data_IF_231844900228
#
_entry.id   IF_231844900228
#
_cell.length_a   1.000
_cell.length_b   1.000
_cell.length_c   1.000
_cell.angle_alpha   90.00
_cell.angle_beta   90.00
_cell.angle_gamma   90.00
#
_symmetry.space_group_name_H-M   'P 1'
#
loop_
_entity.id
_entity.type
_entity.pdbx_description
1 polymer ?
#
# COMPACT_ATOMS: atom_id res chain seq x y z
N UNK A 1 24.47 -0.97 3.05
CA UNK A 1 23.84 0.05 3.42
C UNK A 1 22.25 -1.70 3.20
N UNK A 2 21.67 -1.56 4.46
CA UNK A 2 20.78 -2.60 4.72
C UNK A 2 19.21 -1.53 3.88
N UNK A 3 19.20 -1.72 2.43
CA UNK A 3 17.78 -1.84 1.83
C UNK A 3 16.73 -2.56 2.37
N UNK A 4 16.03 -1.92 3.47
CA UNK A 4 15.16 -2.67 4.16
C UNK A 4 13.62 -2.52 3.11
N UNK A 5 13.38 -3.08 2.15
CA UNK A 5 12.36 -3.57 1.02
C UNK A 5 11.47 -3.47 1.81
N UNK A 6 10.47 -2.27 1.88
CA UNK A 6 9.20 -2.10 2.52
C UNK A 6 8.09 -2.85 1.72
N UNK A 7 7.67 -3.83 2.60
CA UNK A 7 6.31 -4.91 1.83
C UNK A 7 5.18 -3.67 0.89
N UNK A 8 5.17 -4.12 -0.02
CA UNK A 8 4.10 -3.10 -1.14
C UNK A 8 2.80 -3.93 -0.87
N UNK A 9 1.80 -3.20 -0.34
CA UNK A 9 0.55 -3.72 -0.63
C UNK A 9 -0.40 -3.07 -1.47
N UNK A 10 -1.61 -3.82 -2.39
CA UNK A 10 -2.15 -3.14 -3.58
C UNK A 10 -3.70 -3.08 -2.68
N UNK A 11 -4.69 -1.73 -2.77
CA UNK A 11 -5.81 -1.87 -1.53
C UNK A 11 -6.73 -1.56 -2.80
N UNK A 12 -7.83 -2.29 -2.80
CA UNK A 12 -9.04 -2.03 -3.90
C UNK A 12 -10.38 -1.35 -3.05
N UNK A 13 -10.69 -0.30 -3.77
CA UNK A 13 -11.97 0.12 -2.49
C UNK A 13 -13.09 0.45 -3.62
N UNK A 14 -14.33 0.57 -3.37
CA UNK A 14 -14.97 1.09 -3.96
C UNK A 14 -15.04 2.30 -4.60
N UNK A 15 -14.36 3.15 -3.99
CA UNK A 15 -13.68 4.57 -4.44
C UNK A 15 -12.47 4.85 -4.06
N UNK A 16 -11.73 4.71 -4.49
CA UNK A 16 -9.57 4.72 -4.26
C UNK A 16 -9.30 6.24 -4.52
N UNK A 17 -10.06 7.18 -5.24
CA UNK A 17 -9.47 8.60 -4.45
C UNK A 17 -9.84 9.35 -3.66
N UNK A 18 -11.08 8.95 -2.94
CA UNK A 18 -11.07 8.76 -1.40
C UNK A 18 -10.28 8.11 -0.20
N UNK A 19 -10.42 6.84 -0.92
CA UNK A 19 -9.15 6.35 0.26
C UNK A 19 -7.69 6.93 0.12
N UNK A 20 -7.27 7.31 -1.44
CA UNK A 20 -5.83 7.59 -1.64
C UNK A 20 -5.96 9.05 0.24
N UNK A 21 -6.69 10.11 -0.28
CA UNK A 21 -6.81 11.00 0.70
C UNK A 21 -6.72 10.72 2.08
N UNK A 22 -7.65 10.00 2.49
CA UNK A 22 -7.64 9.10 3.87
C UNK A 22 -6.36 8.37 4.43
N UNK A 23 -5.65 8.07 3.15
CA UNK A 23 -4.16 7.32 3.40
C UNK A 23 -3.33 8.43 3.39
N UNK A 24 -3.55 8.93 2.68
CA UNK A 24 -2.25 10.05 3.06
C UNK A 24 -2.11 11.41 4.16
N UNK A 25 -3.11 11.47 4.46
CA UNK A 25 -3.07 11.73 6.41
C UNK A 25 -3.07 10.71 7.46
N UNK A 26 -2.71 9.39 7.08
CA UNK A 26 -2.61 8.71 7.98
C UNK A 26 -1.25 8.50 8.51
N UNK A 27 -0.68 8.57 10.10
CA UNK A 27 0.67 8.67 10.36
C UNK A 27 1.16 7.15 10.02
N UNK A 28 0.63 5.87 9.87
CA UNK A 28 0.96 4.80 9.84
C UNK A 28 1.62 4.56 8.23
N UNK A 29 0.96 5.31 7.56
CA UNK A 29 1.36 4.90 5.72
C UNK A 29 2.84 5.79 5.88
N UNK A 30 3.46 4.97 5.22
CA UNK A 30 4.27 5.84 4.30
C UNK A 30 4.26 6.41 3.01
N UNK A 31 4.72 5.60 1.72
CA UNK A 31 4.21 5.95 0.66
C UNK A 31 2.46 5.31 0.67
N UNK A 32 1.67 5.96 -0.09
CA UNK A 32 0.77 5.68 -1.16
C UNK A 32 0.57 6.39 -2.36
N UNK A 33 -0.01 5.88 -3.50
CA UNK A 33 -0.38 6.65 -4.69
C UNK A 33 -1.11 5.53 -5.69
N UNK A 34 -1.82 6.25 -6.59
CA UNK A 34 -2.20 5.01 -7.15
C UNK A 34 -2.25 4.67 -8.72
N UNK A 35 -1.85 3.58 -8.52
CA UNK A 35 -1.53 2.21 -9.63
C UNK A 35 -2.59 1.38 -10.31
N UNK A 36 -3.25 1.76 -11.29
CA UNK A 36 -4.46 1.15 -12.38
C UNK A 36 -5.52 1.30 -11.44
N UNK A 37 -5.92 -0.18 -10.92
CA UNK A 37 -7.22 -0.01 -10.10
C UNK A 37 -7.28 -0.13 -8.94
N UNK A 38 -5.83 0.64 -8.47
CA UNK A 38 -5.43 -0.18 -6.94
C UNK A 38 -5.15 1.42 -6.14
N UNK A 39 -4.99 1.34 -4.76
CA UNK A 39 -4.19 1.77 -4.44
C UNK A 39 -2.88 1.06 -3.95
N UNK A 40 -1.40 1.68 -4.39
CA UNK A 40 -0.26 1.13 -3.43
C UNK A 40 -0.27 1.71 -2.46
N UNK A 41 0.12 1.06 -1.65
CA UNK A 41 1.18 1.18 -0.21
C UNK A 41 1.63 0.39 0.53
N UNK A 42 2.58 1.82 1.32
CA UNK A 42 3.74 1.17 2.04
C UNK A 42 3.49 1.74 3.51
N UNK A 43 3.77 0.29 4.81
CA UNK A 43 3.92 1.09 6.03
C UNK A 43 4.84 1.91 6.78
N UNK A 44 5.07 2.41 7.44
CA UNK A 44 5.81 3.27 8.32
C UNK A 44 6.59 1.64 8.98
N UNK A 45 6.11 0.99 9.62
CA UNK A 45 6.59 -0.31 10.88
C UNK A 45 6.61 -1.76 9.83
N UNK A 46 6.35 -1.28 8.60
CA UNK A 46 6.43 -2.39 7.28
C UNK A 46 5.63 -3.72 7.94
N UNK A 47 4.20 -3.13 8.77
CA UNK A 47 3.21 -4.07 9.33
C UNK A 47 2.25 -3.19 8.67
N UNK A 48 1.11 -4.23 7.89
CA UNK A 48 -0.17 -3.89 7.16
C UNK A 48 -1.31 -3.79 8.76
N UNK A 49 -1.96 -2.48 8.70
CA UNK A 49 -3.24 -2.22 9.13
C UNK A 49 -4.54 -2.79 8.59
N UNK A 50 -5.32 -2.86 9.62
CA UNK A 50 -6.53 -3.16 8.77
C UNK A 50 -7.36 -1.58 8.36
N UNK A 51 -7.74 -1.53 7.05
CA UNK A 51 -8.32 -0.60 6.33
C UNK A 51 -9.81 -0.98 6.26
N UNK A 52 -10.71 -0.67 6.74
CA UNK A 52 -12.12 -1.35 6.44
C UNK A 52 -12.62 -0.80 5.30
N UNK A 53 -13.49 -1.40 4.66
CA UNK A 53 -14.07 -0.98 3.02
C UNK A 53 -12.80 -1.47 2.14
N UNK A 54 -12.36 -2.17 2.65
CA UNK A 54 -10.74 -2.56 1.24
C UNK A 54 -10.20 -3.78 1.35
N UNK A 55 -10.21 -4.30 -0.14
CA UNK A 55 -9.61 -5.67 0.06
C UNK A 55 -7.92 -4.84 -0.17
N UNK A 56 -7.30 -5.68 0.71
CA UNK A 56 -5.45 -5.59 0.97
C UNK A 56 -4.70 -6.83 -0.03
N UNK A 57 -3.75 -6.62 -0.58
CA UNK A 57 -3.43 -7.99 -0.82
C UNK A 57 -1.46 -7.37 -0.81
N UNK A 58 -0.50 -7.97 -0.65
CA UNK A 58 0.71 -8.10 -0.58
C UNK A 58 1.37 -8.26 -1.41
N UNK A 59 1.86 -7.00 -2.40
CA UNK A 59 2.83 -7.10 -3.94
C UNK A 59 4.00 -7.84 -3.47
N UNK A 60 4.57 -9.13 -3.58
CA UNK A 60 5.71 -9.75 -3.68
C UNK A 60 6.51 -9.50 -5.13
N UNK A 61 7.81 -9.08 -5.29
CA UNK A 61 8.57 -8.93 -6.04
C UNK A 61 8.82 -10.27 -6.59
N UNK A 62 8.48 -9.96 -8.07
CA UNK A 62 8.84 -11.10 -8.38
C UNK A 62 9.91 -12.05 -8.92
N UNK A 63 10.73 -12.95 -8.43
CA UNK A 63 12.28 -13.02 -8.58
C UNK A 63 12.47 -13.53 -9.68
N UNK A 64 11.66 -13.57 -10.88
CA UNK A 64 11.95 -13.79 -12.40
C UNK A 64 12.09 -12.54 -13.41
N UNK A 65 11.95 -11.53 -12.79
CA UNK A 65 12.22 -10.04 -13.75
C UNK A 65 12.86 -9.15 -13.08
N UNK A 66 14.33 -9.48 -12.26
CA UNK A 66 15.16 -8.72 -11.91
C UNK A 66 16.23 -8.93 -12.95
#
# INVERSE_FOLDING_TARGET
MKESSYKLFALKSKDNLSLLERLKNNPEIRTCYISGEYVHVTFRDNRPIEIHGTEMKEIKPDPENI
#
